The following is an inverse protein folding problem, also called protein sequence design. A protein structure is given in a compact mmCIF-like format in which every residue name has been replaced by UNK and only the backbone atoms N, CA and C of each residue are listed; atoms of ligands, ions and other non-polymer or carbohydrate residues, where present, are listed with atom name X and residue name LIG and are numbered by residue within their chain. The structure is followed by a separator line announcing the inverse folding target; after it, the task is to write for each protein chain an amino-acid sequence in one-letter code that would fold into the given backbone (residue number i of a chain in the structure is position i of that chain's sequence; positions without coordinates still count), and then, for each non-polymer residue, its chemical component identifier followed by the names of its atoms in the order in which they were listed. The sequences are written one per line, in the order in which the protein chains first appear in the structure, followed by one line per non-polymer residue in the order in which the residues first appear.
data_IF_938561787208
#
_entry.id   IF_938561787208
#
_cell.length_a   1.000
_cell.length_b   1.000
_cell.length_c   1.000
_cell.angle_alpha   90.00
_cell.angle_beta   90.00
_cell.angle_gamma   90.00
#
_symmetry.space_group_name_H-M   'P 1'
#
loop_
_entity.id
_entity.type
_entity.pdbx_description
1 polymer ?
#
# COMPACT_ATOMS: atom_id res chain seq x y z
N UNK A 1 -8.94 -66.28 -1.62
CA UNK A 1 -7.83 -67.40 -2.58
C UNK A 1 -7.71 -66.09 -3.99
N UNK A 2 -7.01 -65.38 -3.84
CA UNK A 2 -6.21 -64.26 -4.84
C UNK A 2 -5.97 -63.39 -4.16
N UNK A 3 -4.66 -62.93 -3.69
CA UNK A 3 -3.27 -62.30 -3.88
C UNK A 3 -3.44 -60.95 -5.02
N UNK A 4 -3.10 -59.88 -4.46
CA UNK A 4 -2.08 -59.26 -4.57
C UNK A 4 -2.34 -58.54 -5.97
N UNK A 5 -1.95 -57.51 -6.05
CA UNK A 5 -0.61 -56.33 -6.19
C UNK A 5 -0.84 -55.20 -6.19
N UNK A 6 -0.47 -54.57 -4.61
CA UNK A 6 -0.11 -53.27 -4.22
C UNK A 6 0.93 -53.04 -5.53
N UNK A 7 0.72 -51.94 -6.19
CA UNK A 7 2.04 -51.08 -7.35
C UNK A 7 2.68 -49.93 -5.90
N UNK A 8 3.56 -50.46 -5.34
CA UNK A 8 4.39 -49.60 -4.61
C UNK A 8 5.48 -48.59 -6.06
N UNK A 9 5.03 -47.51 -5.65
CA UNK A 9 5.52 -46.17 -6.59
C UNK A 9 6.10 -45.81 -5.25
N UNK A 10 7.51 -45.06 -5.33
CA UNK A 10 8.46 -44.64 -4.69
C UNK A 10 8.19 -43.31 -4.89
N UNK A 11 7.82 -42.44 -3.32
CA UNK A 11 7.83 -41.12 -3.22
C UNK A 11 8.95 -40.92 -2.99
N UNK A 12 9.64 -40.79 -4.15
CA UNK A 12 11.26 -39.51 -3.39
C UNK A 12 10.52 -38.85 -2.54
N UNK A 13 10.28 -38.46 -1.48
CA UNK A 13 10.38 -36.76 -0.76
C UNK A 13 11.75 -36.10 -0.89
N UNK A 14 11.34 -35.11 -2.55
CA UNK A 14 12.35 -34.24 -2.45
C UNK A 14 12.59 -33.47 -1.29
N UNK A 15 13.57 -33.39 -0.16
CA UNK A 15 13.64 -32.53 0.68
C UNK A 15 14.08 -31.46 0.59
N UNK A 16 12.98 -30.19 0.28
CA UNK A 16 12.90 -28.62 0.32
C UNK A 16 14.42 -28.39 1.18
N UNK A 17 15.27 -27.58 0.61
CA UNK A 17 16.05 -27.60 1.59
C UNK A 17 15.29 -26.43 2.26
N UNK A 18 15.81 -25.56 3.45
CA UNK A 18 15.46 -24.75 4.94
C UNK A 18 15.83 -23.42 3.86
N UNK A 19 14.97 -22.21 4.06
CA UNK A 19 15.43 -21.07 3.17
C UNK A 19 16.60 -20.81 4.17
N UNK A 20 17.61 -20.47 3.84
CA UNK A 20 19.26 -19.37 4.52
C UNK A 20 18.31 -18.54 5.59
N UNK A 21 18.94 -18.88 6.81
CA UNK A 21 18.32 -18.18 7.84
C UNK A 21 19.26 -17.05 7.64
N UNK A 22 17.94 -15.74 7.73
CA UNK A 22 18.78 -14.66 7.23
C UNK A 22 19.24 -14.01 8.52
N UNK A 23 20.08 -14.42 8.99
CA UNK A 23 21.22 -13.83 10.19
C UNK A 23 21.66 -12.91 9.62
N UNK A 24 21.06 -11.46 9.49
CA UNK A 24 21.53 -10.50 9.12
C UNK A 24 21.62 -9.70 10.41
N UNK A 25 22.29 -10.18 11.50
CA UNK A 25 22.11 -9.02 12.73
C UNK A 25 22.73 -7.50 12.51
N UNK A 26 22.10 -6.72 12.65
CA UNK A 26 21.95 -4.77 12.68
C UNK A 26 22.38 -4.66 13.96
N UNK A 27 23.65 -4.80 14.19
CA UNK A 27 23.92 -3.36 15.38
C UNK A 27 22.83 -2.96 15.45
N UNK A 28 21.86 -2.47 16.42
CA UNK A 28 21.81 -1.28 16.33
C UNK A 28 23.07 -0.59 17.00
N UNK A 29 23.17 0.32 15.95
CA UNK A 29 24.30 1.62 15.97
C UNK A 29 22.88 2.66 16.64
N UNK A 30 23.45 3.15 17.82
CA UNK A 30 22.42 3.61 19.16
C UNK A 30 23.08 5.24 18.10
N UNK A 31 21.45 5.38 17.28
CA UNK A 31 21.50 6.62 16.82
C UNK A 31 20.95 7.74 17.02
N UNK A 32 20.55 8.83 16.67
CA UNK A 32 20.13 10.24 17.14
C UNK A 32 19.24 10.02 18.82
N UNK A 33 18.82 10.74 19.30
CA UNK A 33 18.02 10.80 20.25
C UNK A 33 17.04 10.29 20.13
N UNK A 34 16.37 9.18 20.73
CA UNK A 34 14.83 8.16 21.11
C UNK A 34 14.08 8.92 20.65
N UNK A 35 13.51 8.47 19.22
CA UNK A 35 12.28 8.57 18.70
C UNK A 35 10.99 8.88 19.41
N UNK A 36 10.56 9.98 19.62
CA UNK A 36 9.39 9.76 20.22
C UNK A 36 8.43 8.40 20.18
N UNK A 37 7.96 7.70 20.66
CA UNK A 37 6.88 6.97 20.96
C UNK A 37 5.73 7.18 20.20
N UNK A 38 5.39 7.99 19.67
CA UNK A 38 4.00 8.16 18.78
C UNK A 38 3.81 7.52 17.95
N UNK A 39 4.33 6.68 17.45
CA UNK A 39 3.73 5.60 16.36
C UNK A 39 4.76 6.36 15.00
N UNK A 40 4.77 7.16 14.56
CA UNK A 40 5.37 7.54 13.57
C UNK A 40 7.25 7.21 13.66
N UNK A 41 7.15 6.53 11.63
CA UNK A 41 8.76 6.37 11.03
C UNK A 41 8.97 7.75 10.46
N UNK A 42 9.88 8.21 11.13
CA UNK A 42 10.57 9.57 10.81
C UNK A 42 11.94 9.43 9.73
N UNK A 43 11.77 10.11 8.32
CA UNK A 43 12.26 9.41 7.74
C UNK A 43 12.48 10.93 6.29
N UNK A 44 14.01 11.34 5.80
CA UNK A 44 14.06 12.40 5.13
C UNK A 44 13.01 11.96 3.82
N UNK A 45 12.73 12.79 2.84
CA UNK A 45 11.88 12.88 1.65
C UNK A 45 12.74 12.40 0.52
N UNK A 46 14.21 12.44 0.89
CA UNK A 46 14.72 11.95 -0.73
C UNK A 46 14.35 10.26 -0.26
N UNK A 47 14.41 9.73 1.51
CA UNK A 47 14.29 8.42 1.17
C UNK A 47 13.21 8.08 0.88
N UNK A 48 11.42 8.93 1.00
CA UNK A 48 10.69 8.21 0.18
C UNK A 48 10.68 8.66 -0.61
N UNK A 49 11.53 9.39 -1.62
CA UNK A 49 11.43 9.50 -3.10
C UNK A 49 12.50 8.22 -3.60
N UNK A 50 13.26 7.83 -2.84
CA UNK A 50 13.85 6.24 -3.37
C UNK A 50 12.92 5.29 -2.76
N UNK A 51 11.89 5.41 -2.18
CA UNK A 51 11.08 3.94 -1.30
C UNK A 51 10.11 3.30 -2.74
N UNK A 52 10.15 2.04 -2.81
CA UNK A 52 9.71 1.27 -3.77
C UNK A 52 8.08 1.37 -2.63
N UNK A 53 7.18 1.28 -3.15
CA UNK A 53 5.70 1.00 -3.29
C UNK A 53 4.95 -0.17 -3.90
N UNK A 54 4.06 -0.69 -3.56
CA UNK A 54 3.85 -1.95 -3.94
C UNK A 54 2.21 -1.86 -3.21
N UNK A 55 1.32 -2.12 -4.14
CA UNK A 55 0.00 -2.08 -3.66
C UNK A 55 -0.62 -3.54 -2.81
N UNK A 56 -1.15 -2.92 -1.71
CA UNK A 56 -1.81 -4.02 -0.98
C UNK A 56 -3.17 -4.61 -1.14
N UNK A 57 -4.12 -3.32 -1.17
CA UNK A 57 -5.33 -3.67 -1.36
C UNK A 57 -5.85 -2.61 -1.56
N UNK A 58 -7.49 -2.75 -2.49
CA UNK A 58 -8.35 -2.06 -2.88
C UNK A 58 -9.64 -2.37 -2.07
N UNK A 59 -10.89 -1.50 -2.23
CA UNK A 59 -11.93 -1.99 -1.83
C UNK A 59 -12.81 -0.69 -2.16
N UNK A 60 -13.64 -0.91 -2.11
CA UNK A 60 -14.94 -0.18 -2.93
C UNK A 60 -15.79 0.12 -1.54
N UNK A 61 -16.33 1.57 -1.41
CA UNK A 61 -17.31 1.78 -0.17
C UNK A 61 -18.44 1.67 -0.91
N UNK A 62 -19.19 0.65 -0.56
CA UNK A 62 -20.52 0.62 -0.77
C UNK A 62 -21.65 1.07 0.05
N UNK A 63 -21.40 1.56 1.19
CA UNK A 63 -22.18 1.92 1.97
C UNK A 63 -22.43 3.16 2.27
N UNK A 64 -21.59 4.22 1.15
CA UNK A 64 -21.80 5.73 1.02
C UNK A 64 -22.67 5.56 -0.46
N UNK A 65 -23.02 4.71 -1.25
CA UNK A 65 -23.63 4.46 -2.15
C UNK A 65 -25.54 4.58 -1.80
N UNK A 66 -25.70 5.87 -1.39
CA UNK A 66 -27.19 6.33 -1.30
C UNK A 66 -28.21 6.10 -2.90
N UNK A 67 -29.04 5.46 -3.03
CA UNK A 67 -29.87 5.24 -3.85
C UNK A 67 -30.15 6.34 -4.71
N UNK A 68 -29.94 6.73 -5.71
CA UNK A 68 -29.78 8.08 -5.96
C UNK A 68 -31.51 8.34 -6.31
N UNK A 69 -32.19 9.71 -6.32
CA UNK A 69 -33.58 9.80 -6.55
C UNK A 69 -32.99 10.08 -8.08
N UNK A 70 -34.84 9.96 -8.66
CA UNK A 70 -35.09 9.98 -9.65
C UNK A 70 -34.24 11.60 -10.00
N UNK A 71 -33.47 12.29 -11.13
CA UNK A 71 -33.24 13.40 -11.13
C UNK A 71 -31.90 13.54 -10.21
N UNK A 72 -31.27 12.90 -9.43
CA UNK A 72 -30.25 13.03 -8.79
C UNK A 72 -28.98 12.43 -9.76
N UNK A 73 -27.96 13.59 -9.78
CA UNK A 73 -26.54 13.05 -10.58
C UNK A 73 -26.49 11.20 -9.68
N UNK A 74 -25.87 10.58 -10.72
CA UNK A 74 -25.32 8.85 -10.05
C UNK A 74 -24.46 9.27 -9.26
N UNK A 75 -24.46 8.42 -8.20
CA UNK A 75 -23.90 8.28 -7.08
C UNK A 75 -21.86 7.93 -7.78
N UNK A 76 -21.05 8.87 -7.46
CA UNK A 76 -19.79 8.31 -7.75
C UNK A 76 -19.19 7.09 -7.30
N UNK A 77 -18.64 6.26 -8.08
CA UNK A 77 -18.19 5.00 -7.48
C UNK A 77 -17.00 5.37 -6.32
N UNK A 78 -17.29 5.16 -5.32
CA UNK A 78 -15.86 5.56 -4.59
C UNK A 78 -15.59 4.07 -3.52
N UNK A 79 -13.86 4.39 -3.15
CA UNK A 79 -13.30 3.42 -2.86
C UNK A 79 -12.12 4.08 -1.38
N UNK A 80 -11.41 2.41 -1.32
CA UNK A 80 -9.86 3.16 -0.51
C UNK A 80 -8.75 2.39 -0.79
N UNK A 81 -7.71 2.75 -0.83
CA UNK A 81 -6.68 1.94 -1.48
C UNK A 81 -5.63 1.80 -0.31
N UNK A 82 -5.16 0.66 -0.14
CA UNK A 82 -3.52 1.09 0.88
C UNK A 82 -2.33 -0.07 0.07
N UNK A 83 -1.50 1.15 0.13
CA UNK A 83 -0.15 0.28 -0.42
C UNK A 83 1.25 0.69 0.72
N UNK A 84 2.23 -0.16 0.41
CA UNK A 84 3.08 -0.54 1.54
C UNK A 84 4.52 -0.28 0.83
N UNK A 85 5.67 0.01 1.44
CA UNK A 85 7.34 -0.36 1.12
C UNK A 85 7.60 -1.52 0.98
N UNK A 86 8.25 -2.02 0.02
CA UNK A 86 8.92 -3.65 -0.09
C UNK A 86 9.40 -3.86 0.92
N UNK A 87 10.61 -2.87 1.49
CA UNK A 87 11.97 -2.54 2.20
C UNK A 87 11.42 -2.32 3.51
N UNK A 88 12.05 -2.62 4.59
CA UNK A 88 12.00 -2.26 6.42
C UNK A 88 13.15 -0.88 6.49
N UNK A 89 12.05 0.25 6.76
CA UNK A 89 11.24 -0.13 8.22
C UNK A 89 9.91 -0.42 7.39
N UNK A 90 9.09 -0.86 7.53
CA UNK A 90 7.87 -0.93 6.77
C UNK A 90 6.83 0.42 6.94
N UNK A 91 7.00 1.35 5.57
CA UNK A 91 5.99 2.54 5.33
C UNK A 91 4.35 1.94 5.17
N UNK A 92 3.48 2.24 5.28
CA UNK A 92 2.20 2.63 4.67
C UNK A 92 1.62 4.05 4.36
N UNK A 93 1.07 3.47 2.75
CA UNK A 93 0.27 4.78 2.50
C UNK A 93 -1.11 4.27 2.37
N UNK A 94 -2.09 5.02 2.54
CA UNK A 94 -3.66 4.99 2.65
C UNK A 94 -4.63 6.11 2.10
N UNK A 95 -5.13 6.20 1.10
CA UNK A 95 -6.21 6.93 0.58
C UNK A 95 -7.69 6.79 0.18
N UNK A 96 -8.58 7.37 0.04
CA UNK A 96 -9.55 7.32 -0.75
C UNK A 96 -9.65 8.12 -1.79
N UNK A 97 -10.47 7.39 -2.68
CA UNK A 97 -10.69 7.55 -4.23
C UNK A 97 -12.06 7.67 -4.99
N UNK A 98 -12.54 8.62 -5.66
CA UNK A 98 -13.33 8.37 -6.44
C UNK A 98 -13.75 8.20 -8.02
N UNK A 99 -14.42 7.53 -8.89
CA UNK A 99 -13.99 7.87 -10.24
C UNK A 99 -14.01 9.21 -11.05
N UNK A 100 -13.32 9.88 -11.10
CA UNK A 100 -13.76 11.23 -12.13
C UNK A 100 -14.72 10.51 -13.48
N UNK A 101 -15.76 11.26 -13.18
CA UNK A 101 -17.29 11.12 -14.25
C UNK A 101 -15.99 11.41 -15.36
N UNK A 102 -14.97 12.47 -15.72
CA UNK A 102 -14.43 12.40 -17.12
C UNK A 102 -13.87 11.42 -17.21
N UNK A 103 -12.96 11.04 -17.07
CA UNK A 103 -11.63 10.07 -17.38
C UNK A 103 -12.00 8.63 -17.00
N UNK A 104 -13.20 8.21 -15.95
CA UNK A 104 -13.62 6.88 -15.82
C UNK A 104 -12.55 6.54 -15.05
N UNK A 105 -11.40 7.69 -14.40
CA UNK A 105 -10.31 6.67 -13.60
C UNK A 105 -10.51 7.18 -12.54
N UNK A 106 -9.53 6.37 -11.27
CA UNK A 106 -9.51 7.06 -9.83
C UNK A 106 -9.33 8.20 -9.42
N UNK A 107 -9.81 9.21 -8.89
CA UNK A 107 -8.86 9.96 -8.46
C UNK A 107 -9.04 10.45 -7.00
N UNK A 108 -8.21 11.26 -6.48
CA UNK A 108 -7.53 11.06 -5.02
C UNK A 108 -8.84 12.21 -4.07
N UNK A 109 -9.38 11.42 -3.25
CA UNK A 109 -10.36 12.47 -2.35
C UNK A 109 -9.97 13.32 -1.27
N UNK A 110 -10.19 13.99 -0.55
CA UNK A 110 -10.01 14.76 0.50
C UNK A 110 -9.78 13.97 1.37
N UNK A 111 -9.02 14.36 2.43
CA UNK A 111 -8.14 14.86 2.58
C UNK A 111 -6.82 15.17 2.25
N UNK A 112 -6.43 13.38 1.62
CA UNK A 112 -4.91 13.11 0.94
C UNK A 112 -4.95 11.58 1.11
N UNK A 113 -3.37 11.33 1.25
CA UNK A 113 -2.93 10.32 1.41
C UNK A 113 -2.73 10.26 3.46
N UNK A 114 -2.99 8.81 4.14
CA UNK A 114 -2.94 8.60 5.31
C UNK A 114 -1.49 7.53 5.38
N UNK A 115 -0.78 7.87 6.64
CA UNK A 115 0.50 7.16 6.44
C UNK A 115 0.53 7.15 7.91
N UNK A 116 1.78 5.95 8.11
CA UNK A 116 2.56 6.31 9.30
C UNK A 116 4.06 6.77 9.45
N UNK A 117 3.96 7.74 8.64
CA UNK A 117 5.51 8.61 8.22
C UNK A 117 5.20 10.05 8.85
N UNK A 118 6.31 10.39 9.30
CA UNK A 118 6.33 11.98 9.70
C UNK A 118 7.57 12.34 9.03
N UNK A 119 7.63 13.47 7.70
CA UNK A 119 8.97 13.77 7.05
C UNK A 119 9.35 14.59 7.97
N UNK A 120 10.65 14.69 8.08
CA UNK A 120 11.95 15.38 8.98
C UNK A 120 13.03 16.05 7.79
N UNK A 121 13.54 17.60 8.40
CA UNK A 121 14.40 17.83 7.35
C UNK A 121 15.21 17.50 8.10
N UNK A 122 16.76 18.02 6.78
CA UNK A 122 18.04 17.27 7.11
C UNK A 122 18.71 17.29 8.16
N UNK A 123 18.33 18.25 9.07
CA UNK A 123 18.25 18.07 10.71
C UNK A 123 17.35 17.54 11.29
N UNK A 124 16.66 16.65 11.04
CA UNK A 124 15.93 15.54 11.29
C UNK A 124 14.69 16.39 12.48
N UNK A 125 14.50 17.58 12.18
CA UNK A 125 13.25 18.01 12.91
C UNK A 125 11.72 17.91 11.75
N UNK A 126 11.20 17.36 12.91
CA UNK A 126 9.93 16.89 12.19
C UNK A 126 8.98 18.19 11.37
N UNK A 127 8.53 17.82 9.97
CA UNK A 127 8.10 19.20 9.34
C UNK A 127 6.52 18.90 9.67
N UNK A 128 5.81 18.41 10.24
CA UNK A 128 4.79 18.16 11.04
C UNK A 128 3.65 17.19 10.12
N UNK A 129 2.80 17.39 10.00
CA UNK A 129 1.37 16.17 9.64
C UNK A 129 1.26 16.52 8.51
N UNK A 130 0.64 18.00 8.32
CA UNK A 130 0.17 18.71 7.20
C UNK A 130 1.10 18.83 6.16
N UNK A 131 2.31 19.51 6.21
CA UNK A 131 3.28 19.20 5.59
C UNK A 131 3.46 17.70 4.71
N UNK A 132 3.68 16.94 5.79
CA UNK A 132 4.26 15.72 5.66
C UNK A 132 3.25 14.65 4.56
N UNK A 133 1.59 14.99 4.72
CA UNK A 133 0.69 14.66 3.95
C UNK A 133 0.66 15.44 2.46
N UNK A 134 0.87 16.62 2.24
CA UNK A 134 1.17 17.44 1.12
C UNK A 134 1.83 16.64 0.26
N UNK A 135 3.53 16.66 0.56
CA UNK A 135 4.34 15.89 0.29
C UNK A 135 3.99 14.47 -0.65
N UNK A 136 3.30 14.00 0.64
CA UNK A 136 2.97 12.27 -0.08
C UNK A 136 1.71 12.48 -1.31
N UNK A 137 1.11 13.36 -0.86
CA UNK A 137 -0.01 13.55 -1.89
C UNK A 137 0.69 13.93 -3.23
N UNK A 138 1.91 14.58 -3.72
CA UNK A 138 2.60 15.12 -4.70
C UNK A 138 3.51 13.62 -5.26
N UNK A 139 4.23 12.97 -3.89
CA UNK A 139 4.58 11.14 -4.23
C UNK A 139 3.46 10.39 -4.93
N UNK A 140 2.22 10.52 -4.75
CA UNK A 140 1.47 9.64 -5.41
C UNK A 140 1.28 10.01 -6.90
N UNK A 141 1.42 10.99 -7.95
CA UNK A 141 2.22 11.48 -8.64
C UNK A 141 3.13 10.35 -9.98
N UNK A 142 3.93 10.32 -8.72
CA UNK A 142 4.81 9.27 -9.26
C UNK A 142 4.81 7.71 -8.95
N UNK A 143 3.27 7.36 -9.15
CA UNK A 143 3.04 5.97 -8.66
C UNK A 143 2.25 6.01 -9.97
N UNK A 144 1.80 4.97 -10.83
CA UNK A 144 1.06 4.50 -11.59
C UNK A 144 -0.47 3.94 -10.96
N UNK A 145 -0.61 4.81 -9.91
CA UNK A 145 -1.75 4.23 -8.87
C UNK A 145 -3.57 3.66 -9.36
N UNK A 146 -3.61 4.81 -9.95
CA UNK A 146 -5.00 5.03 -10.85
C UNK A 146 -5.14 3.79 -11.27
N UNK A 147 -4.69 3.07 -12.31
CA UNK A 147 -4.39 2.03 -13.11
C UNK A 147 -4.66 1.04 -12.29
N UNK A 148 -3.63 0.50 -11.32
CA UNK A 148 -3.66 -0.55 -10.63
C UNK A 148 -4.65 -0.41 -9.35
N UNK A 149 -5.42 0.80 -8.60
CA UNK A 149 -6.70 0.49 -8.03
C UNK A 149 -7.60 0.40 -9.39
N UNK A 150 -8.07 0.69 -10.68
CA UNK A 150 -8.76 0.20 -11.62
C UNK A 150 -8.60 -0.63 -11.72
N UNK A 151 -7.63 -1.60 -11.91
CA UNK A 151 -7.40 -3.02 -12.19
C UNK A 151 -7.96 -3.94 -10.65
N UNK A 152 -7.74 -3.29 -9.70
CA UNK A 152 -7.85 -3.94 -8.57
C UNK A 152 -9.27 -3.92 -7.86
N UNK A 153 -10.20 -3.18 -8.54
CA UNK A 153 -11.54 -3.42 -8.04
C UNK A 153 -12.54 -3.29 -9.20
N UNK A 154 -12.19 -3.79 -10.30
CA UNK A 154 -12.33 -4.25 -11.95
C UNK A 154 -13.16 -2.71 -12.65
N UNK A 155 -12.69 -1.50 -12.42
CA UNK A 155 -13.27 -0.60 -13.62
C UNK A 155 -11.91 -0.59 -14.02
N UNK A 156 -12.72 -0.85 -15.23
CA UNK A 156 -12.48 -1.04 -16.76
C UNK A 156 -12.02 0.69 -17.43
N UNK A 157 -11.00 1.17 -17.72
CA UNK A 157 -10.16 2.18 -18.30
C UNK A 157 -11.56 2.67 -19.47
N UNK A 158 -11.63 3.85 -19.76
CA UNK A 158 -12.38 4.31 -20.71
C UNK A 158 -11.70 3.65 -22.17
N UNK A 159 -12.53 3.19 -23.41
CA UNK A 159 -11.52 2.60 -24.63
C UNK A 159 -11.58 4.24 -25.67
#
# INVERSE_FOLDING_TARGET
MHDDVRRDFPAAAARRPAPPALATSFTLNVGPPSQPDDGYLRLTWAIVMSTRFTHLFSGLDIDLQARPRCGEAMPSIMGYTEWVSCEAPMVSLGWDWQVDPGSGLPMLLAPGVRSNLMLVDERRSDLGPALTMQLLNERLNALDWQLTVAQAVGIAPPG
#
